data_IF_667716253790
#
_entry.id   IF_667716253790
#
_cell.length_a   1.000
_cell.length_b   1.000
_cell.length_c   1.000
_cell.angle_alpha   90.00
_cell.angle_beta   90.00
_cell.angle_gamma   90.00
#
_symmetry.space_group_name_H-M   'P 1'
#
loop_
_entity.id
_entity.type
_entity.pdbx_description
1 polymer ?
#
# COMPACT_ATOMS: atom_id res chain seq x y z
N UNK A 1 -6.65 -9.13 15.98
CA UNK A 1 -5.72 -8.74 15.11
C UNK A 1 -6.60 -8.56 13.68
N UNK A 2 -6.67 -7.49 13.22
CA UNK A 2 -7.45 -6.76 11.99
C UNK A 2 -6.28 -6.74 10.76
N UNK A 3 -6.75 -7.44 9.80
CA UNK A 3 -6.24 -7.33 8.37
C UNK A 3 -6.64 -6.65 7.73
N UNK A 4 -6.79 -5.41 8.24
CA UNK A 4 -7.52 -4.22 7.58
C UNK A 4 -6.40 -3.01 7.40
N UNK A 5 -5.64 -2.79 6.01
CA UNK A 5 -4.86 -1.47 6.26
C UNK A 5 -5.55 -0.07 7.10
N UNK A 6 -5.04 0.06 7.37
CA UNK A 6 -5.01 1.66 8.01
C UNK A 6 -4.39 2.41 7.97
N UNK A 7 -5.18 3.72 7.68
CA UNK A 7 -4.43 5.16 7.02
C UNK A 7 -4.45 6.00 7.84
N UNK A 8 -3.14 6.39 7.59
CA UNK A 8 -2.90 7.72 8.63
C UNK A 8 -1.67 8.58 7.93
N UNK A 9 -2.22 10.02 8.55
CA UNK A 9 -1.36 10.64 7.51
C UNK A 9 -0.27 10.46 8.64
N UNK A 10 1.13 10.73 7.64
CA UNK A 10 2.99 10.01 7.61
C UNK A 10 2.91 11.34 8.69
N UNK A 11 3.98 11.00 9.54
CA UNK A 11 4.30 11.92 10.92
C UNK A 11 5.80 12.36 10.08
N UNK A 12 5.86 13.86 10.42
CA UNK A 12 7.05 13.96 9.89
C UNK A 12 6.98 15.04 8.27
N UNK A 13 5.71 16.16 7.98
CA UNK A 13 5.38 16.83 6.54
C UNK A 13 6.61 18.04 6.87
N UNK A 14 7.85 17.68 6.87
CA UNK A 14 8.94 18.83 6.50
C UNK A 14 9.21 18.07 4.99
N UNK A 15 10.19 18.92 4.56
CA UNK A 15 10.37 18.96 3.10
C UNK A 15 10.95 18.01 2.00
N UNK A 16 11.48 16.59 2.90
CA UNK A 16 11.13 15.95 2.41
C UNK A 16 11.04 13.98 2.93
N UNK A 17 9.71 14.80 3.91
CA UNK A 17 9.01 13.88 4.53
C UNK A 17 8.42 12.08 3.75
N UNK A 18 7.79 11.65 4.73
CA UNK A 18 6.46 10.64 4.35
C UNK A 18 4.99 11.98 4.48
N UNK A 19 4.49 11.73 2.73
CA UNK A 19 3.38 12.77 2.74
C UNK A 19 2.20 12.04 3.15
N UNK A 20 2.12 10.23 3.76
CA UNK A 20 1.06 9.28 3.70
C UNK A 20 1.96 7.95 3.98
N UNK A 21 1.02 7.55 5.06
CA UNK A 21 1.51 6.23 5.27
C UNK A 21 0.27 5.53 5.22
N UNK A 22 -0.12 4.02 5.20
CA UNK A 22 -0.79 3.18 5.63
C UNK A 22 -0.06 1.73 6.26
N UNK A 23 -0.57 1.39 7.04
CA UNK A 23 -0.45 -0.37 7.49
C UNK A 23 -1.11 -0.84 7.31
N UNK A 24 -0.78 -2.15 7.49
CA UNK A 24 -1.89 -3.17 8.14
C UNK A 24 -0.41 -4.28 8.73
N UNK A 25 -1.16 -4.66 9.87
CA UNK A 25 -0.36 -5.58 10.72
C UNK A 25 -0.47 -7.21 10.84
N UNK A 26 0.21 -8.10 10.09
CA UNK A 26 0.03 -9.47 9.96
C UNK A 26 1.38 -9.96 10.75
N UNK A 27 0.68 -11.09 11.35
CA UNK A 27 1.78 -11.53 11.99
C UNK A 27 3.00 -12.15 11.78
N UNK A 28 3.95 -11.66 12.28
CA UNK A 28 5.08 -11.74 12.08
C UNK A 28 5.35 -10.38 11.17
N UNK A 29 4.92 -9.81 10.91
CA UNK A 29 5.12 -9.13 9.77
C UNK A 29 4.19 -7.52 9.27
N UNK A 30 4.86 -6.57 8.57
CA UNK A 30 4.34 -4.78 8.74
C UNK A 30 3.83 -4.75 6.84
N UNK A 31 3.18 -4.64 6.27
CA UNK A 31 2.68 -4.53 4.88
C UNK A 31 2.57 -2.95 5.20
N UNK A 32 3.02 -2.21 4.24
CA UNK A 32 2.79 -0.82 4.24
C UNK A 32 2.78 0.11 3.04
N UNK A 33 1.84 0.84 2.92
CA UNK A 33 1.84 1.91 1.80
C UNK A 33 2.24 3.06 1.61
N UNK A 34 3.20 3.79 1.27
CA UNK A 34 3.67 5.10 1.28
C UNK A 34 4.18 5.85 0.32
N UNK A 35 4.02 6.96 0.89
CA UNK A 35 4.06 8.02 -0.30
C UNK A 35 5.08 9.02 -0.04
N UNK A 36 6.37 9.62 -0.80
CA UNK A 36 7.36 10.00 0.03
C UNK A 36 6.72 11.70 -1.16
N UNK A 37 6.49 12.65 -0.42
CA UNK A 37 7.00 14.01 -0.62
C UNK A 37 7.78 14.59 -1.51
N UNK A 38 8.44 14.20 -1.51
CA UNK A 38 10.11 14.81 -2.04
C UNK A 38 10.05 14.51 -3.26
N UNK A 39 9.87 13.19 -3.33
CA UNK A 39 10.31 12.13 -4.81
C UNK A 39 8.95 11.68 -5.91
N UNK A 40 7.61 12.10 -5.01
CA UNK A 40 6.56 11.80 -5.83
C UNK A 40 6.21 10.10 -5.22
N UNK A 41 7.34 9.39 -4.85
CA UNK A 41 7.60 7.84 -4.79
C UNK A 41 6.33 7.50 -3.90
N UNK A 42 5.68 5.74 -4.81
CA UNK A 42 4.60 5.35 -4.18
C UNK A 42 5.36 4.07 -3.60
N UNK A 43 5.25 3.69 -2.65
CA UNK A 43 5.84 2.20 -2.01
C UNK A 43 5.07 1.17 -1.18
N UNK A 44 4.96 0.38 -2.22
CA UNK A 44 4.37 -1.00 -1.33
C UNK A 44 5.34 -2.32 -0.60
N UNK A 45 5.48 -2.29 0.36
CA UNK A 45 6.56 -3.12 1.18
C UNK A 45 5.64 -4.12 2.42
N UNK A 46 6.12 -5.04 2.10
CA UNK A 46 6.43 -5.87 3.63
C UNK A 46 7.42 -5.60 4.33
N UNK A 47 7.12 -5.56 5.70
CA UNK A 47 8.79 -5.46 6.50
C UNK A 47 8.31 -5.97 7.93
N UNK A 48 9.44 -7.49 7.95
CA UNK A 48 9.60 -8.30 9.14
C UNK A 48 10.95 -7.50 9.56
N UNK A 49 11.33 -8.61 10.34
CA UNK A 49 12.72 -8.02 11.42
C UNK A 49 13.56 -8.11 11.09
N UNK A 50 14.41 -9.20 10.08
CA UNK A 50 15.23 -8.86 9.39
C UNK A 50 14.93 -9.28 7.22
N UNK A 51 13.49 -8.62 7.06
CA UNK A 51 13.09 -9.50 5.85
C UNK A 51 12.51 -7.88 5.65
N UNK A 52 12.93 -7.45 4.23
CA UNK A 52 12.32 -6.60 3.74
C UNK A 52 11.90 -6.91 2.11
N UNK A 53 10.60 -6.81 1.82
CA UNK A 53 10.56 -6.93 0.02
C UNK A 53 9.48 -5.54 0.16
N UNK A 54 9.48 -5.13 -1.32
CA UNK A 54 8.48 -4.15 -2.00
C UNK A 54 8.88 -3.24 -3.27
N UNK A 55 7.75 -2.82 -3.65
CA UNK A 55 7.68 -2.19 -4.94
C UNK A 55 7.55 -1.14 -5.28
N UNK A 56 7.92 -0.31 -5.57
CA UNK A 56 8.48 1.11 -6.22
C UNK A 56 7.87 2.00 -7.25
N UNK A 57 6.85 2.72 -7.11
CA UNK A 57 6.03 3.33 -8.10
C UNK A 57 5.78 4.59 -8.71
N UNK A 58 5.78 5.36 -9.09
CA UNK A 58 4.93 6.63 -9.84
C UNK A 58 3.53 6.54 -9.24
N UNK A 59 3.07 7.80 -9.36
CA UNK A 59 1.61 8.40 -9.18
C UNK A 59 1.00 7.49 -10.78
N UNK A 60 1.86 6.89 -12.17
CA UNK A 60 1.22 6.90 -13.00
C UNK A 60 0.88 5.21 -12.98
N UNK A 61 2.03 4.33 -12.33
CA UNK A 61 2.22 2.96 -12.31
C UNK A 61 0.72 2.34 -11.20
N UNK A 62 1.47 3.24 -10.30
CA UNK A 62 0.42 3.00 -9.23
C UNK A 62 -1.20 2.91 -9.24
N UNK A 63 -1.36 4.09 -10.10
CA UNK A 63 -2.94 4.29 -10.66
C UNK A 63 -3.09 2.90 -11.08
N UNK A 64 -2.24 2.66 -12.53
CA UNK A 64 -2.31 1.14 -13.33
C UNK A 64 -2.57 0.07 -12.73
N UNK A 65 -1.96 -0.43 -11.46
CA UNK A 65 -1.56 -1.09 -10.57
C UNK A 65 -3.03 -1.39 -9.75
N UNK A 66 -3.70 -0.37 -9.34
CA UNK A 66 -4.71 0.00 -8.39
C UNK A 66 -5.76 -0.49 -9.25
N UNK A 67 -6.11 -0.15 -10.49
CA UNK A 67 -7.30 -0.51 -11.54
C UNK A 67 -7.27 -2.17 -12.27
N UNK A 68 -6.06 -2.86 -12.00
CA UNK A 68 -5.82 -4.03 -12.48
C UNK A 68 -6.30 -4.66 -11.45
N UNK A 69 -6.24 -4.30 -9.91
CA UNK A 69 -6.63 -4.76 -8.54
C UNK A 69 -7.82 -4.48 -8.38
N UNK A 70 -8.74 -3.79 -8.48
CA UNK A 70 -10.41 -3.52 -8.60
C UNK A 70 -10.64 -4.65 -10.14
N UNK A 71 -10.38 -4.32 -10.92
CA UNK A 71 -10.59 -5.66 -11.62
C UNK A 71 -10.81 -6.73 -11.74
N UNK A 72 -9.65 -7.17 -10.64
CA UNK A 72 -9.82 -8.58 -10.19
C UNK A 72 -10.60 -9.38 -9.15
N UNK A 73 -10.33 -7.93 -8.81
CA UNK A 73 -11.69 -8.18 -7.40
C UNK A 73 -12.93 -8.20 -7.67
N UNK A 74 -13.08 -7.38 -8.57
CA UNK A 74 -14.34 -7.94 -9.45
C UNK A 74 -14.84 -8.97 -10.08
N UNK A 75 -13.82 -9.55 -10.70
CA UNK A 75 -13.63 -10.61 -11.42
C UNK A 75 -14.04 -11.74 -10.12
N UNK A 76 -13.45 -11.61 -9.08
CA UNK A 76 -13.40 -12.77 -7.87
C UNK A 76 -15.02 -12.41 -7.51
N UNK A 77 -15.49 -11.32 -6.89
CA UNK A 77 -16.78 -11.80 -6.51
C UNK A 77 -17.68 -11.73 -7.38
N UNK A 78 -17.85 -12.00 -8.95
CA UNK A 78 -18.31 -12.64 -9.82
C UNK A 78 -18.58 -13.88 -9.63
N UNK A 79 -17.45 -14.44 -9.30
CA UNK A 79 -16.76 -15.60 -9.44
C UNK A 79 -17.58 -16.62 -7.91
N UNK A 80 -17.58 -15.88 -7.02
CA UNK A 80 -18.21 -15.96 -5.80
C UNK A 80 -19.43 -16.13 -5.89
N UNK A 81 -20.39 -15.30 -7.12
CA UNK A 81 -21.61 -15.00 -6.92
C UNK A 81 -22.52 -13.60 -6.19
N UNK A 82 -21.09 -12.57 -5.95
CA UNK A 82 -21.48 -11.93 -5.37
C UNK A 82 -21.50 -10.72 -5.75
N UNK A 83 -22.25 -10.39 -7.31
CA UNK A 83 -21.93 -9.30 -8.14
C UNK A 83 -23.24 -9.27 -7.83
#
# INVERSE_FOLDING_TARGET
MSDTFTFTSGANLRPAGLAYESTAFIPGWLASVRVWSASGRITLAMNGHAAHCGMVFDAAQARAVAAELLTAAAAADAAQGRA
#
